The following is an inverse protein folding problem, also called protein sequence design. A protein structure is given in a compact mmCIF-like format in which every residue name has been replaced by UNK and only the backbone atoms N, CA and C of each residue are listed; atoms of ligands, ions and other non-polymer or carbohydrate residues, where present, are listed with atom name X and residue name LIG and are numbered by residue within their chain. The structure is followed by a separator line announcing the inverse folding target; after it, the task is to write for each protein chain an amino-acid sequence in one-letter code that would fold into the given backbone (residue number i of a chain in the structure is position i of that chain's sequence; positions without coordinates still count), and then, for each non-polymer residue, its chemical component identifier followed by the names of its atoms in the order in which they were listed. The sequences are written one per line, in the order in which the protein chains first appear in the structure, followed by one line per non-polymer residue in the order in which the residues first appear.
data_IF_576597247444
#
_entry.id   IF_576597247444
#
_cell.length_a   1.000
_cell.length_b   1.000
_cell.length_c   1.000
_cell.angle_alpha   90.00
_cell.angle_beta   90.00
_cell.angle_gamma   90.00
#
_symmetry.space_group_name_H-M   'P 1'
#
loop_
_entity.id
_entity.type
_entity.pdbx_description
1 polymer ?
#
# COMPACT_ATOMS: atom_id res chain seq x y z
N UNK A 1 -56.49 -21.84 0.67
CA UNK A 1 -56.15 -21.01 2.22
C UNK A 1 -55.23 -20.03 1.56
N UNK A 2 -55.20 -19.15 1.35
CA UNK A 2 -54.39 -17.91 1.40
C UNK A 2 -53.72 -17.29 2.96
N UNK A 3 -52.78 -17.45 2.99
CA UNK A 3 -51.99 -16.74 4.56
C UNK A 3 -51.19 -15.62 4.12
N UNK A 4 -51.34 -14.22 4.66
CA UNK A 4 -51.01 -12.98 4.48
C UNK A 4 -49.33 -12.92 4.91
N UNK A 5 -48.50 -12.39 4.40
CA UNK A 5 -47.72 -11.96 4.44
C UNK A 5 -47.07 -10.53 3.88
N UNK A 6 -47.53 -9.79 4.93
CA UNK A 6 -47.43 -8.31 4.82
C UNK A 6 -47.96 -7.64 5.84
N UNK A 7 -46.64 -6.99 6.50
CA UNK A 7 -46.65 -6.24 7.71
C UNK A 7 -45.61 -6.24 8.66
N UNK A 8 -44.24 -6.58 8.34
CA UNK A 8 -42.84 -6.37 8.82
C UNK A 8 -42.03 -5.51 8.33
N UNK A 9 -42.61 -4.98 6.99
CA UNK A 9 -41.38 -4.35 6.29
C UNK A 9 -41.57 -3.11 6.33
N UNK A 10 -42.43 -2.22 7.28
CA UNK A 10 -42.67 -0.96 7.44
C UNK A 10 -42.49 -0.49 8.93
N UNK A 11 -41.99 -1.17 10.35
CA UNK A 11 -41.42 -0.21 11.01
C UNK A 11 -40.29 0.06 10.93
N UNK A 12 -39.11 -0.78 10.32
CA UNK A 12 -37.68 -0.86 10.64
C UNK A 12 -37.81 0.75 9.82
N UNK A 13 -38.05 1.00 8.49
CA UNK A 13 -38.04 1.88 8.28
C UNK A 13 -37.97 3.51 8.63
N UNK A 14 -39.20 3.62 9.20
CA UNK A 14 -39.71 4.72 10.46
C UNK A 14 -38.89 5.06 11.74
N UNK A 15 -37.87 4.06 12.24
CA UNK A 15 -36.73 3.81 12.81
C UNK A 15 -35.74 4.66 12.15
N UNK A 16 -35.17 4.00 11.47
CA UNK A 16 -34.26 4.94 10.89
C UNK A 16 -34.30 6.04 10.05
N UNK A 17 -35.37 6.62 10.02
CA UNK A 17 -35.44 7.79 9.34
C UNK A 17 -35.95 8.93 10.95
N UNK A 18 -36.38 8.49 11.96
CA UNK A 18 -36.15 9.17 13.25
C UNK A 18 -34.64 9.12 13.58
N UNK A 19 -33.73 8.12 13.62
CA UNK A 19 -32.43 8.33 13.86
C UNK A 19 -31.66 9.20 13.05
N UNK A 20 -31.83 9.54 11.63
CA UNK A 20 -31.16 10.50 10.53
C UNK A 20 -31.80 11.77 10.72
N UNK A 21 -32.59 11.66 11.71
CA UNK A 21 -33.45 13.56 11.97
C UNK A 21 -32.55 13.76 13.52
N UNK A 22 -32.29 13.10 14.42
CA UNK A 22 -32.19 13.54 15.83
C UNK A 22 -30.66 14.05 15.40
N UNK A 23 -29.87 13.58 14.20
CA UNK A 23 -28.26 13.66 14.08
C UNK A 23 -27.91 15.39 13.48
N UNK A 24 -28.25 16.42 14.60
CA UNK A 24 -28.32 18.03 14.42
C UNK A 24 -26.74 17.88 14.33
N UNK A 25 -26.53 17.70 12.73
CA UNK A 25 -25.30 18.24 12.36
C UNK A 25 -24.57 19.45 12.71
N UNK A 26 -23.67 19.06 13.86
CA UNK A 26 -22.67 20.18 14.71
C UNK A 26 -21.71 20.71 13.43
N UNK A 27 -21.95 21.45 12.57
CA UNK A 27 -20.91 22.27 12.21
C UNK A 27 -19.23 22.30 13.04
N UNK A 28 -18.87 21.09 12.80
CA UNK A 28 -17.35 21.52 12.92
C UNK A 28 -16.71 22.75 12.48
N UNK A 29 -16.15 24.00 13.23
CA UNK A 29 -15.89 24.80 12.74
C UNK A 29 -14.64 24.84 12.09
N UNK A 30 -14.82 24.82 10.27
CA UNK A 30 -13.53 24.33 9.19
C UNK A 30 -12.45 25.53 9.88
N UNK A 31 -11.53 25.38 10.17
CA UNK A 31 -10.42 26.08 10.50
C UNK A 31 -9.00 25.45 9.87
N UNK A 32 -9.47 25.17 8.12
CA UNK A 32 -8.34 24.91 7.55
C UNK A 32 -7.50 26.20 7.04
N UNK A 33 -6.01 26.29 7.55
CA UNK A 33 -5.68 27.70 7.19
C UNK A 33 -5.75 27.11 5.56
N UNK A 34 -6.51 28.16 5.03
CA UNK A 34 -6.41 28.59 3.22
C UNK A 34 -5.07 29.51 3.27
N UNK A 35 -3.78 28.58 3.25
CA UNK A 35 -2.54 29.16 2.23
C UNK A 35 -1.27 28.30 3.20
N UNK A 36 -1.48 27.14 2.51
CA UNK A 36 -0.63 26.61 2.69
C UNK A 36 0.31 26.82 1.45
N UNK A 37 1.02 27.20 1.39
CA UNK A 37 1.80 27.28 0.46
C UNK A 37 3.17 25.97 0.09
N UNK A 38 2.51 25.32 -0.57
CA UNK A 38 3.11 24.25 -0.96
C UNK A 38 4.77 24.82 -0.95
N UNK A 39 5.82 24.55 -0.20
CA UNK A 39 7.10 24.82 -0.78
C UNK A 39 7.42 24.24 -1.97
N UNK A 40 7.86 24.98 -3.43
CA UNK A 40 8.33 24.47 -4.61
C UNK A 40 9.25 23.15 -4.22
N UNK A 41 8.92 22.46 -5.61
CA UNK A 41 9.68 21.07 -5.34
C UNK A 41 11.22 21.18 -4.98
N UNK A 42 11.70 21.71 -3.75
CA UNK A 42 12.35 21.68 -2.74
C UNK A 42 12.88 20.02 -3.54
N UNK A 43 14.13 19.70 -3.62
CA UNK A 43 14.43 18.44 -3.99
C UNK A 43 14.76 17.72 -2.59
N UNK A 44 14.25 16.30 -2.58
CA UNK A 44 14.06 15.72 -1.18
C UNK A 44 15.55 15.67 -1.61
N UNK A 45 15.53 15.06 0.24
CA UNK A 45 16.96 14.55 0.95
C UNK A 45 17.44 13.19 0.19
N UNK A 46 18.84 13.58 -0.18
CA UNK A 46 19.25 12.27 -0.76
C UNK A 46 19.57 11.07 0.06
N UNK A 47 18.60 10.20 0.50
CA UNK A 47 18.76 9.23 1.45
C UNK A 47 20.01 7.81 0.91
N UNK A 48 21.19 8.12 0.86
CA UNK A 48 22.33 7.56 0.79
C UNK A 48 21.82 5.97 1.31
N UNK A 49 21.72 4.96 0.42
CA UNK A 49 22.14 3.58 1.02
C UNK A 49 20.43 3.01 1.62
N UNK A 50 19.66 3.16 0.78
CA UNK A 50 17.95 2.56 1.25
C UNK A 50 18.37 1.22 -0.45
N UNK A 51 18.01 0.16 0.37
CA UNK A 51 17.66 -1.22 -0.59
C UNK A 51 16.25 -1.03 -0.47
N UNK A 52 15.88 -0.79 -1.36
CA UNK A 52 14.32 -1.29 -1.78
C UNK A 52 13.90 -2.52 -2.09
N UNK A 53 12.78 -3.65 -2.06
CA UNK A 53 12.78 -4.59 -2.60
C UNK A 53 10.66 -4.72 -3.11
N UNK A 54 10.91 -4.84 -4.09
CA UNK A 54 9.53 -4.90 -4.60
C UNK A 54 9.04 -6.14 -5.19
N UNK A 55 7.97 -6.40 -4.24
CA UNK A 55 6.78 -7.49 -4.63
C UNK A 55 5.85 -7.52 -5.33
N UNK A 56 6.37 -7.84 -6.42
CA UNK A 56 4.79 -8.11 -7.75
C UNK A 56 3.79 -9.69 -7.97
N UNK A 57 2.77 -9.03 -7.17
CA UNK A 57 2.03 -10.40 -7.17
C UNK A 57 1.09 -10.09 -8.35
N UNK A 58 1.04 -9.45 -9.14
CA UNK A 58 0.49 -9.83 -10.80
C UNK A 58 1.00 -11.37 -11.68
N UNK A 59 -0.36 -12.07 -11.63
CA UNK A 59 0.17 -12.89 -12.36
C UNK A 59 0.24 -12.59 -14.13
N UNK A 60 -0.44 -11.54 -14.26
CA UNK A 60 -0.44 -10.94 -15.65
C UNK A 60 0.35 -9.93 -16.10
N UNK A 61 1.00 -10.46 -17.54
CA UNK A 61 1.65 -9.59 -17.97
C UNK A 61 0.90 -8.68 -20.06
N UNK A 62 0.78 -7.96 -19.90
CA UNK A 62 1.12 -6.86 -19.59
C UNK A 62 0.37 -6.52 -17.75
N UNK A 63 0.60 -6.18 -16.81
CA UNK A 63 -0.35 -5.86 -15.56
C UNK A 63 -0.09 -4.04 -15.22
N UNK A 64 -1.17 -3.99 -14.91
CA UNK A 64 -1.67 -2.44 -14.26
C UNK A 64 -0.56 -2.21 -12.67
N UNK A 65 -0.93 -3.41 -12.25
CA UNK A 65 -0.22 -3.62 -10.65
C UNK A 65 1.23 -3.23 -11.43
N UNK A 66 1.89 -3.40 -12.12
CA UNK A 66 3.75 -2.97 -12.23
C UNK A 66 3.77 -1.83 -12.82
N UNK A 67 2.37 -0.96 -13.86
CA UNK A 67 2.75 0.26 -14.26
C UNK A 67 2.66 0.90 -13.35
N UNK A 68 1.83 0.67 -12.11
CA UNK A 68 1.99 1.65 -10.91
C UNK A 68 3.40 1.47 -9.87
N UNK A 69 3.85 -0.09 -9.87
CA UNK A 69 5.08 -0.14 -9.36
C UNK A 69 6.01 0.86 -10.00
N UNK A 70 5.94 0.32 -11.32
CA UNK A 70 7.02 1.05 -11.73
C UNK A 70 7.46 2.94 -12.10
N UNK A 71 6.26 3.29 -11.58
CA UNK A 71 5.91 4.78 -10.92
C UNK A 71 6.80 5.13 -9.64
N UNK A 72 6.26 4.19 -8.86
CA UNK A 72 6.74 4.10 -7.23
C UNK A 72 7.86 3.60 -7.74
N UNK A 73 8.78 3.19 -8.00
CA UNK A 73 10.30 2.97 -8.67
C UNK A 73 10.65 4.45 -8.90
N UNK A 74 10.22 4.84 -10.02
CA UNK A 74 10.89 5.90 -10.50
C UNK A 74 11.12 6.85 -9.51
N UNK A 75 9.99 7.30 -8.84
CA UNK A 75 9.96 8.11 -7.72
C UNK A 75 11.27 7.90 -6.68
N UNK A 76 11.68 6.63 -6.39
CA UNK A 76 12.43 6.18 -5.65
C UNK A 76 13.98 5.90 -6.00
N UNK A 77 13.89 6.08 -7.27
CA UNK A 77 15.52 5.05 -7.86
C UNK A 77 16.42 6.35 -7.27
N UNK A 78 16.15 7.70 -6.97
CA UNK A 78 17.38 8.96 -6.74
C UNK A 78 17.77 8.71 -5.15
N UNK A 79 16.42 7.62 -4.47
CA UNK A 79 17.15 7.77 -2.93
C UNK A 79 17.81 6.39 -2.86
N UNK A 80 17.55 5.64 -3.68
CA UNK A 80 18.27 4.10 -3.70
C UNK A 80 19.54 3.62 -4.06
N UNK A 81 20.03 2.80 -3.24
CA UNK A 81 21.34 2.02 -3.32
C UNK A 81 21.43 1.20 -4.62
N UNK A 82 19.83 0.10 -4.40
CA UNK A 82 19.41 -0.56 -5.04
C UNK A 82 18.07 -0.78 -4.95
N UNK A 83 17.36 -1.45 -6.35
CA UNK A 83 16.08 -1.45 -6.00
C UNK A 83 15.80 -3.06 -7.09
N UNK A 84 15.70 -4.09 -5.94
CA UNK A 84 15.55 -5.64 -6.43
C UNK A 84 14.01 -5.42 -6.84
N UNK A 85 13.47 -5.55 -8.02
CA UNK A 85 12.09 -6.23 -8.67
C UNK A 85 11.90 -7.85 -8.28
N UNK A 86 10.85 -8.41 -7.81
CA UNK A 86 10.60 -10.13 -7.79
C UNK A 86 9.55 -10.40 -7.88
N UNK A 87 9.01 -10.86 -9.31
CA UNK A 87 7.95 -11.08 -10.06
C UNK A 87 7.50 -11.99 -9.42
N UNK A 88 6.61 -12.38 -8.36
CA UNK A 88 6.01 -14.15 -7.60
C UNK A 88 5.57 -15.03 -8.99
N UNK A 89 5.07 -14.31 -10.11
CA UNK A 89 4.79 -15.18 -10.97
C UNK A 89 5.99 -16.05 -11.89
N UNK A 90 7.28 -15.70 -11.59
CA UNK A 90 8.91 -16.08 -12.17
C UNK A 90 9.30 -16.72 -11.00
N UNK A 91 8.44 -17.28 -10.04
CA UNK A 91 8.94 -18.26 -8.76
C UNK A 91 8.86 -19.33 -9.54
N UNK A 92 9.36 -20.28 -8.73
CA UNK A 92 9.05 -21.93 -9.45
C UNK A 92 7.38 -22.10 -8.62
N UNK A 93 6.45 -22.23 -9.86
CA UNK A 93 4.99 -22.78 -9.25
C UNK A 93 4.83 -23.39 -8.59
N UNK A 94 5.47 -24.86 -8.37
CA UNK A 94 5.85 -25.52 -7.54
C UNK A 94 6.37 -25.35 -5.77
N UNK A 95 7.11 -24.69 -6.05
CA UNK A 95 7.66 -24.07 -4.27
C UNK A 95 6.94 -23.26 -3.81
N UNK A 96 5.89 -22.67 -4.75
CA UNK A 96 4.61 -21.35 -4.06
C UNK A 96 3.58 -22.68 -3.89
N UNK A 97 3.55 -23.29 -4.68
CA UNK A 97 1.97 -24.50 -4.58
C UNK A 97 2.03 -25.38 -3.59
N UNK A 98 2.97 -25.92 -3.25
CA UNK A 98 3.33 -27.18 -2.52
C UNK A 98 4.45 -26.22 -0.91
N UNK A 99 4.04 -25.34 -0.62
CA UNK A 99 5.03 -24.76 0.58
C UNK A 99 6.23 -25.24 0.80
N UNK A 100 7.26 -24.79 -0.47
CA UNK A 100 8.58 -25.70 -0.12
C UNK A 100 9.26 -24.30 0.17
N UNK A 101 9.41 -24.22 1.30
CA UNK A 101 10.18 -23.40 2.82
C UNK A 101 11.47 -23.48 2.39
N UNK A 102 11.79 -25.08 2.02
CA UNK A 102 13.69 -25.09 1.26
C UNK A 102 13.72 -24.72 0.04
N UNK A 103 13.28 -24.53 -1.30
CA UNK A 103 13.29 -24.00 -2.25
C UNK A 103 14.60 -22.91 -2.08
N UNK A 104 15.65 -22.95 -2.81
CA UNK A 104 17.00 -21.70 -3.16
C UNK A 104 16.45 -20.56 -3.60
N UNK A 105 15.16 -20.42 -4.81
CA UNK A 105 14.56 -19.10 -4.95
C UNK A 105 14.12 -18.53 -4.06
N UNK A 106 13.00 -19.51 -3.28
CA UNK A 106 12.90 -18.67 -1.85
C UNK A 106 13.22 -18.34 -0.84
N UNK A 107 14.61 -19.20 -0.83
CA UNK A 107 15.82 -18.81 0.39
C UNK A 107 16.16 -16.86 -0.03
N UNK A 108 16.53 -17.79 -1.65
CA UNK A 108 16.81 -15.79 -2.50
C UNK A 108 16.20 -14.56 -1.55
N UNK A 109 14.87 -15.04 -2.36
CA UNK A 109 13.33 -13.71 -2.03
C UNK A 109 13.85 -13.33 -0.40
N UNK A 110 13.74 -14.42 0.75
CA UNK A 110 13.80 -14.20 1.92
C UNK A 110 15.27 -13.04 2.39
N UNK A 111 16.12 -13.68 1.70
CA UNK A 111 17.46 -13.12 1.92
C UNK A 111 17.60 -11.64 1.76
N UNK A 112 16.46 -11.14 0.28
CA UNK A 112 16.32 -9.33 0.11
C UNK A 112 15.95 -9.16 0.65
N UNK A 113 14.44 -9.63 1.25
CA UNK A 113 13.13 -8.90 1.56
C UNK A 113 14.31 -8.25 3.61
N UNK A 114 14.97 -9.67 3.80
CA UNK A 114 15.56 -9.13 4.67
C UNK A 114 16.99 -8.23 5.04
N UNK A 115 17.52 -7.60 3.90
CA UNK A 115 17.96 -6.65 3.63
C UNK A 115 17.69 -5.53 3.08
N UNK A 116 16.36 -5.53 2.91
CA UNK A 116 16.00 -4.19 2.44
C UNK A 116 15.00 -3.58 3.81
N UNK A 117 15.48 -2.11 3.36
CA UNK A 117 14.88 -1.29 4.19
C UNK A 117 13.47 -0.68 3.88
N UNK A 118 13.04 -0.75 2.14
CA UNK A 118 11.69 -0.59 2.05
C UNK A 118 11.16 -1.82 1.28
N UNK A 119 9.83 -2.51 1.45
CA UNK A 119 9.65 -3.39 1.15
C UNK A 119 8.41 -2.87 0.13
N UNK A 120 8.13 -2.64 -1.38
CA UNK A 120 7.10 -2.70 -1.91
C UNK A 120 6.13 -4.06 -1.78
N UNK A 121 5.00 -3.77 -2.05
CA UNK A 121 4.26 -4.68 -2.26
C UNK A 121 2.95 -4.29 -3.36
N UNK A 122 3.00 -4.74 -4.73
CA UNK A 122 2.01 -4.46 -5.32
C UNK A 122 1.04 -6.01 -5.79
N UNK A 123 -0.28 -5.74 -6.06
CA UNK A 123 -0.75 -7.01 -6.35
C UNK A 123 -2.29 -6.33 -6.83
N UNK A 124 -2.76 -7.23 -8.30
CA UNK A 124 -4.21 -6.53 -8.62
C UNK A 124 -5.10 -7.03 -7.37
N UNK A 125 -6.16 -6.34 -7.14
CA UNK A 125 -7.39 -7.28 -6.50
C UNK A 125 -8.09 -8.03 -7.22
N UNK A 126 -8.45 -9.27 -6.23
CA UNK A 126 -9.27 -10.06 -7.66
C UNK A 126 -10.00 -10.48 -6.19
N UNK A 127 -11.51 -10.70 -6.33
CA UNK A 127 -12.83 -11.09 -5.48
C UNK A 127 -12.38 -10.75 -3.97
N UNK A 128 -12.24 -8.99 -3.95
CA UNK A 128 -12.18 -8.87 -2.69
C UNK A 128 -11.02 -8.99 -2.02
N UNK A 129 -9.86 -9.49 -1.97
CA UNK A 129 -8.64 -9.78 -1.69
C UNK A 129 -7.31 -9.42 -3.01
N UNK A 130 -6.15 -9.19 -2.48
CA UNK A 130 -4.93 -9.27 -2.87
C UNK A 130 -5.19 -10.59 -3.91
N UNK A 131 -3.83 -10.62 -4.81
CA UNK A 131 -3.85 -12.00 -5.92
C UNK A 131 -3.39 -12.97 -4.75
N UNK A 132 -4.05 -14.40 -5.07
CA UNK A 132 -3.64 -15.93 -4.63
C UNK A 132 -2.06 -15.96 -4.78
N UNK A 133 -1.54 -15.38 -5.95
CA UNK A 133 0.16 -15.53 -6.40
C UNK A 133 0.84 -14.61 -4.94
N UNK A 134 0.44 -13.61 -4.87
CA UNK A 134 1.10 -13.12 -3.81
C UNK A 134 1.17 -13.45 -2.75
N UNK A 135 -0.24 -14.30 -2.68
CA UNK A 135 -0.27 -15.35 -0.89
C UNK A 135 0.47 -15.81 -0.71
N UNK A 136 0.55 -16.84 -1.67
CA UNK A 136 1.04 -17.96 -1.94
C UNK A 136 2.91 -17.56 -1.81
N UNK A 137 3.49 -16.36 -1.83
CA UNK A 137 4.76 -16.37 -1.52
C UNK A 137 5.11 -15.96 -0.09
N UNK A 138 3.63 -14.71 0.21
CA UNK A 138 3.69 -14.54 1.79
C UNK A 138 3.84 -15.42 2.32
N UNK A 139 3.19 -16.80 2.04
CA UNK A 139 2.73 -17.61 3.30
C UNK A 139 3.73 -18.71 3.77
N UNK A 140 5.41 -18.05 2.46
CA UNK A 140 6.52 -18.60 3.11
C UNK A 140 7.64 -18.14 3.31
N UNK A 141 7.17 -16.70 3.83
CA UNK A 141 8.21 -15.99 4.34
C UNK A 141 8.01 -16.08 6.38
N UNK A 142 9.18 -16.21 6.98
CA UNK A 142 9.06 -16.37 8.28
C UNK A 142 7.67 -15.13 9.37
N UNK A 143 7.09 -15.69 10.25
CA UNK A 143 6.34 -14.78 11.00
C UNK A 143 6.99 -13.40 10.97
N UNK A 144 8.18 -13.11 11.21
CA UNK A 144 8.73 -11.76 11.13
C UNK A 144 9.81 -11.26 9.98
N UNK A 145 9.51 -11.70 9.16
CA UNK A 145 10.07 -11.86 7.71
C UNK A 145 9.89 -10.17 7.22
N UNK A 146 8.54 -9.54 7.61
CA UNK A 146 8.81 -8.17 7.38
C UNK A 146 9.02 -7.36 8.56
N UNK A 147 10.04 -7.59 9.84
CA UNK A 147 10.28 -7.16 10.89
C UNK A 147 10.84 -6.27 10.28
N UNK A 148 11.18 -4.95 11.30
CA UNK A 148 11.64 -3.62 10.96
C UNK A 148 12.13 -3.28 9.45
N UNK A 149 10.87 -3.57 8.85
CA UNK A 149 11.00 -2.82 7.36
C UNK A 149 9.66 -1.76 7.19
N UNK A 150 10.16 -1.11 6.57
CA UNK A 150 8.75 -0.12 5.97
C UNK A 150 8.83 -0.71 5.06
N UNK A 151 7.23 -0.84 5.05
CA UNK A 151 6.21 -1.67 3.55
C UNK A 151 5.12 -0.63 3.41
N UNK A 152 5.26 -0.51 1.66
CA UNK A 152 4.41 0.51 0.82
C UNK A 152 3.15 -0.29 0.32
N UNK A 153 1.97 -0.75 0.45
CA UNK A 153 1.43 -1.82 -0.28
C UNK A 153 0.30 -0.73 -1.41
N UNK A 154 0.65 -1.36 -2.79
CA UNK A 154 0.18 -1.01 -3.98
C UNK A 154 -1.04 -2.06 -4.67
N UNK A 155 -1.89 -1.10 -4.68
CA UNK A 155 -3.06 -2.12 -5.50
C UNK A 155 -3.91 -1.71 -6.55
N UNK A 156 -4.27 -2.51 -7.33
CA UNK A 156 -5.23 -2.10 -8.60
C UNK A 156 -6.06 -2.83 -8.87
N UNK A 157 -7.36 -2.48 -9.25
CA UNK A 157 -8.52 -3.18 -9.14
C UNK A 157 -9.68 -2.16 -10.17
N UNK A 158 -10.35 -3.63 -10.58
CA UNK A 158 -11.57 -2.79 -11.81
C UNK A 158 -12.53 -1.82 -10.94
N UNK A 159 -12.97 -1.46 -10.12
CA UNK A 159 -13.68 -0.58 -9.08
C UNK A 159 -13.28 -0.33 -8.07
N UNK A 160 -13.55 0.67 -7.84
CA UNK A 160 -13.23 1.85 -6.54
C UNK A 160 -13.97 1.00 -4.90
N UNK A 161 -14.51 0.05 -5.42
CA UNK A 161 -15.34 -0.52 -4.50
C UNK A 161 -14.14 -1.34 -3.70
N UNK A 162 -13.11 -1.57 -4.46
CA UNK A 162 -12.27 -1.99 -3.89
C UNK A 162 -11.29 -1.63 -2.93
N UNK A 163 -11.29 -0.41 -2.47
CA UNK A 163 -9.96 0.59 -2.39
C UNK A 163 -9.97 -0.28 -0.58
N UNK A 164 -10.69 -0.52 -0.23
CA UNK A 164 -10.87 -1.25 1.26
C UNK A 164 -10.12 -2.82 1.46
N UNK A 165 -9.74 -3.16 0.28
CA UNK A 165 -9.04 -4.50 0.29
C UNK A 165 -7.37 -4.37 1.19
N UNK A 166 -6.86 -2.79 0.27
CA UNK A 166 -6.19 -2.91 0.68
C UNK A 166 -5.72 -2.78 2.58
N UNK A 167 -6.50 -2.07 3.06
CA UNK A 167 -6.63 -2.01 4.48
C UNK A 167 -7.13 -3.44 5.31
N UNK A 168 -8.46 -4.06 5.01
CA UNK A 168 -9.08 -5.27 5.46
C UNK A 168 -8.29 -6.46 4.90
N UNK A 169 -7.81 -6.63 3.74
CA UNK A 169 -6.77 -7.97 2.92
C UNK A 169 -6.24 -7.98 3.30
N UNK A 170 -4.85 -7.11 2.92
CA UNK A 170 -3.38 -7.08 2.49
C UNK A 170 -2.74 -6.48 3.86
N UNK A 171 -3.08 -5.42 4.17
CA UNK A 171 -2.21 -4.71 5.60
C UNK A 171 -2.22 -5.56 6.96
N UNK A 172 -3.46 -6.65 7.18
CA UNK A 172 -3.59 -7.52 8.62
C UNK A 172 -2.33 -8.80 7.93
N UNK A 173 -2.48 -9.17 6.72
CA UNK A 173 -1.36 -10.10 6.62
C UNK A 173 0.24 -9.38 6.65
N UNK A 174 0.47 -8.43 6.41
CA UNK A 174 1.72 -7.56 6.38
C UNK A 174 2.28 -7.71 7.77
N UNK A 175 1.52 -6.84 8.57
CA UNK A 175 1.12 -6.93 10.19
C UNK A 175 1.54 -8.07 10.70
N UNK A 176 0.70 -9.34 10.42
CA UNK A 176 1.23 -10.60 10.94
C UNK A 176 2.54 -11.44 10.41
N UNK A 177 2.96 -10.70 9.65
CA UNK A 177 4.73 -11.07 8.82
C UNK A 177 5.39 -10.20 9.65
N UNK A 178 5.52 -9.14 10.82
CA UNK A 178 5.86 -8.63 11.68
C UNK A 178 5.96 -7.19 11.02
N UNK A 179 5.54 -6.63 10.10
CA UNK A 179 5.49 -5.64 9.63
C UNK A 179 5.12 -4.14 10.78
N UNK A 180 5.69 -3.52 11.28
CA UNK A 180 4.96 -2.21 12.07
C UNK A 180 5.17 -1.09 11.67
N UNK A 181 5.55 -0.90 10.53
CA UNK A 181 5.68 0.08 9.75
C UNK A 181 5.19 0.21 8.07
N UNK A 182 3.75 0.15 8.56
CA UNK A 182 3.19 0.11 6.80
C UNK A 182 2.56 1.40 6.26
N UNK A 183 2.88 1.93 5.49
CA UNK A 183 2.50 3.26 4.51
C UNK A 183 1.31 3.32 4.07
N UNK A 184 0.40 4.51 4.01
CA UNK A 184 -0.82 4.63 3.51
C UNK A 184 -0.32 3.95 2.08
N UNK A 185 -1.45 3.19 1.45
CA UNK A 185 -1.10 2.21 0.47
C UNK A 185 -2.15 3.22 -0.49
N UNK A 186 -1.26 2.63 -2.00
CA UNK A 186 -2.33 3.40 -2.78
C UNK A 186 -2.95 2.22 -3.64
N UNK A 187 -4.18 2.91 -3.96
CA UNK A 187 -5.27 2.05 -5.09
C UNK A 187 -5.12 2.47 -5.99
N UNK A 188 -5.62 2.60 -7.38
CA UNK A 188 -5.60 2.67 -8.26
C UNK A 188 -6.55 1.84 -9.16
N UNK A 189 -7.23 2.28 -10.07
CA UNK A 189 -8.55 1.99 -10.37
C UNK A 189 -7.98 1.56 -12.02
N UNK A 190 -8.47 0.48 -12.72
CA UNK A 190 -8.11 -0.06 -14.22
C UNK A 190 -7.95 1.46 -15.04
N UNK A 191 -9.09 2.15 -14.98
CA UNK A 191 -9.26 3.88 -15.48
C UNK A 191 -8.55 4.51 -15.25
N UNK A 192 -7.96 4.71 -14.36
CA UNK A 192 -7.08 5.31 -13.66
C UNK A 192 -5.09 5.14 -14.17
N UNK A 193 -4.98 3.90 -14.66
CA UNK A 193 -3.82 3.46 -15.34
C UNK A 193 -4.08 3.01 -16.67
N UNK A 194 -3.62 3.84 -17.58
CA UNK A 194 -3.97 3.63 -19.28
C UNK A 194 -2.57 2.86 -19.54
N UNK A 195 -2.73 1.98 -20.16
CA UNK A 195 -1.74 1.07 -21.00
C UNK A 195 -1.43 2.14 -22.29
N UNK A 196 0.07 2.44 -22.62
CA UNK A 196 0.31 3.19 -23.58
C UNK A 196 0.69 2.22 -24.54
N UNK A 197 0.79 2.33 -25.73
CA UNK A 197 1.15 1.44 -27.26
C UNK A 197 2.53 1.02 -27.08
N UNK A 198 3.38 2.23 -26.33
CA UNK A 198 5.03 1.11 -26.30
C UNK A 198 4.73 0.09 -25.20
N UNK A 199 3.89 0.16 -24.70
CA UNK A 199 3.80 -1.33 -23.35
C UNK A 199 4.17 -0.49 -21.89
N UNK A 200 3.80 0.82 -22.06
CA UNK A 200 4.02 1.45 -20.58
C UNK A 200 2.89 1.72 -20.27
N UNK A 201 2.79 2.35 -18.77
CA UNK A 201 1.74 2.97 -18.58
C UNK A 201 1.69 4.62 -17.97
N UNK A 202 0.31 5.17 -18.02
CA UNK A 202 0.35 6.51 -17.29
C UNK A 202 -1.10 6.03 -16.60
N UNK A 203 -0.36 7.08 -15.06
CA UNK A 203 -0.93 7.16 -14.55
C UNK A 203 -2.12 8.67 -14.31
N UNK A 204 -3.65 8.57 -13.83
CA UNK A 204 -4.16 9.92 -14.24
C UNK A 204 -3.74 10.98 -12.92
N UNK A 205 -3.30 12.44 -13.43
CA UNK A 205 -3.11 13.39 -12.44
C UNK A 205 -3.18 13.04 -10.93
N UNK A 206 -3.95 12.76 -10.69
CA UNK A 206 -4.73 12.51 -8.93
C UNK A 206 -4.07 11.13 -8.36
N UNK A 207 -3.77 10.38 -9.27
CA UNK A 207 -3.33 8.73 -9.18
C UNK A 207 -1.65 9.39 -8.73
N UNK A 208 -0.94 10.21 -9.64
CA UNK A 208 -0.02 10.34 -9.65
C UNK A 208 0.49 11.09 -8.33
N UNK A 209 -0.19 12.33 -8.01
CA UNK A 209 -0.17 13.42 -6.77
C UNK A 209 0.12 12.55 -6.10
N UNK A 210 -0.89 11.16 -5.68
CA UNK A 210 -1.16 10.92 -4.18
C UNK A 210 -0.10 9.88 -4.67
N UNK A 211 0.57 9.25 -5.50
CA UNK A 211 1.48 8.38 -5.41
C UNK A 211 3.03 9.12 -4.61
N UNK A 212 3.07 10.62 -5.73
CA UNK A 212 4.53 11.27 -5.50
C UNK A 212 4.84 11.68 -3.71
N UNK A 213 3.21 12.03 -3.32
CA UNK A 213 2.96 12.56 -1.75
C UNK A 213 3.17 11.51 -0.93
N UNK A 214 3.17 10.33 -1.10
CA UNK A 214 3.21 8.93 -0.13
C UNK A 214 4.88 8.98 -0.08
N UNK A 215 5.19 8.76 -1.29
CA UNK A 215 6.43 8.43 -1.51
C UNK A 215 7.47 9.56 -0.80
N UNK A 216 6.94 10.70 -1.16
CA UNK A 216 7.57 12.12 -0.46
C UNK A 216 7.94 12.31 0.90
N UNK A 217 6.69 11.46 1.80
CA UNK A 217 6.84 11.38 2.98
C UNK A 217 7.36 10.29 3.86
N UNK A 218 7.74 8.55 2.74
CA UNK A 218 8.22 7.73 2.96
C UNK A 218 9.90 7.80 2.78
N UNK A 219 10.13 8.96 1.78
CA UNK A 219 12.20 8.94 1.96
C UNK A 219 12.27 9.65 2.73
N UNK A 220 11.35 10.89 3.68
CA UNK A 220 11.88 12.09 4.70
C UNK A 220 11.65 11.06 6.17
N UNK A 221 10.85 10.09 5.88
CA UNK A 221 10.61 9.42 7.32
C UNK A 221 12.16 8.22 7.35
N UNK A 222 11.82 7.79 6.37
CA UNK A 222 13.45 6.94 5.44
C UNK A 222 14.97 7.39 5.72
N UNK A 223 14.90 8.69 5.40
CA UNK A 223 16.44 9.57 5.85
C UNK A 223 16.90 9.66 7.18
N UNK A 224 18.30 9.49 6.81
CA UNK A 224 19.13 9.53 7.94
C UNK A 224 18.56 10.51 8.86
N UNK A 225 18.10 9.98 10.46
CA UNK A 225 18.22 11.56 11.28
C UNK A 225 19.98 11.90 11.46
N UNK A 226 19.45 13.22 10.73
CA UNK A 226 20.84 13.98 10.99
C UNK A 226 21.19 14.20 12.11
N UNK A 227 22.02 13.22 12.91
CA UNK A 227 22.76 12.78 14.35
C UNK A 227 22.69 14.90 14.46
N UNK A 228 22.08 15.22 15.35
CA UNK A 228 22.19 16.72 15.49
C UNK A 228 20.56 17.28 15.98
N UNK A 229 18.92 16.55 16.02
CA UNK A 229 18.14 17.36 16.29
C UNK A 229 18.42 17.39 17.61
N UNK A 230 19.01 18.54 18.71
CA UNK A 230 18.69 18.35 19.75
C UNK A 230 17.36 18.32 19.94
N UNK A 231 16.82 18.03 20.41
CA UNK A 231 15.36 18.10 21.10
C UNK A 231 15.16 19.61 21.90
N UNK A 232 14.40 20.41 21.70
CA UNK A 232 14.35 21.69 22.03
C UNK A 232 14.29 21.75 23.57
N UNK A 233 15.48 22.42 23.70
CA UNK A 233 15.25 22.39 25.48
C UNK A 233 13.91 22.50 26.23
N UNK A 234 13.12 23.29 25.92
CA UNK A 234 11.60 22.92 26.43
C UNK A 234 11.21 21.78 26.48
N UNK A 235 11.50 20.69 26.03
CA UNK A 235 11.37 19.24 26.22
C UNK A 235 12.15 18.60 27.20
N UNK A 236 13.66 19.00 27.55
CA UNK A 236 14.27 17.97 28.40
C UNK A 236 13.96 17.93 29.47
N UNK A 237 12.46 18.17 30.41
CA UNK A 237 12.05 17.82 31.55
C UNK A 237 10.58 17.36 31.57
N UNK A 238 10.30 16.68 30.39
CA UNK A 238 8.74 16.21 30.10
C UNK A 238 9.03 14.76 30.22
N UNK A 239 9.88 14.02 31.21
CA UNK A 239 10.16 12.72 30.60
C UNK A 239 10.66 12.22 32.67
#
# INVERSE_FOLDING_TARGET
MSATIGSAASGVNEAFRRCLSAARLRRFPSKHPRNASFPAAGALPIVQGMNIVCLLGSPSEPSRSAGLLDHARSLLEPHATRIDTIRVRDLPAEALLHARFDDPAIAAVRKRIHRARLVIVATPIYKAAYSGLLKSLLDLLPQDGLAGRTVLPLATGGSPAHLLALEYALKPVLAALGARDIADGVYATDRQIERLPDGRHRLDEATEARLARIVGELVERLAPQRAGARLPAELRWAL
#
